data_IF_182840949101
#
_entry.id   IF_182840949101
#
_cell.length_a   1.000
_cell.length_b   1.000
_cell.length_c   1.000
_cell.angle_alpha   90.00
_cell.angle_beta   90.00
_cell.angle_gamma   90.00
#
_symmetry.space_group_name_H-M   'P 1'
#
loop_
_entity.id
_entity.type
_entity.pdbx_description
1 polymer ?
#
# COMPACT_ATOMS: atom_id res chain seq x y z
N UNK A 1 -36.11 -41.31 -6.59
CA UNK A 1 -35.82 -39.89 -6.95
C UNK A 1 -33.91 -39.36 -6.65
N UNK A 2 -33.83 -39.76 -5.66
CA UNK A 2 -32.46 -39.78 -4.41
C UNK A 2 -31.01 -40.12 -4.80
N UNK A 3 -31.22 -41.16 -5.44
CA UNK A 3 -29.77 -42.20 -5.43
C UNK A 3 -28.83 -41.08 -6.96
N UNK A 4 -29.68 -40.77 -8.10
CA UNK A 4 -28.98 -40.72 -9.35
C UNK A 4 -28.32 -38.86 -9.10
N UNK A 5 -29.31 -38.18 -8.38
CA UNK A 5 -28.23 -37.08 -7.78
C UNK A 5 -27.17 -36.93 -6.94
N UNK A 6 -27.27 -37.91 -5.81
CA UNK A 6 -25.73 -37.85 -5.73
C UNK A 6 -25.01 -38.74 -5.90
N UNK A 7 -25.05 -39.38 -6.77
CA UNK A 7 -24.04 -40.27 -7.82
C UNK A 7 -23.86 -39.38 -8.86
N UNK A 8 -24.29 -38.13 -9.62
CA UNK A 8 -23.82 -37.22 -9.96
C UNK A 8 -23.12 -36.14 -9.23
N UNK A 9 -23.53 -35.71 -8.06
CA UNK A 9 -22.75 -35.41 -7.34
C UNK A 9 -21.68 -35.64 -6.98
N UNK A 10 -21.09 -37.25 -6.57
CA UNK A 10 -20.14 -37.79 -6.55
C UNK A 10 -19.21 -37.98 -7.65
N UNK A 11 -19.41 -38.22 -8.77
CA UNK A 11 -18.62 -38.16 -9.78
C UNK A 11 -18.44 -36.33 -10.38
N UNK A 12 -19.16 -36.01 -10.44
CA UNK A 12 -18.58 -34.31 -10.31
C UNK A 12 -17.62 -33.84 -9.38
N UNK A 13 -17.58 -34.58 -8.28
CA UNK A 13 -16.52 -34.20 -7.32
C UNK A 13 -15.05 -34.85 -7.29
N UNK A 14 -15.48 -36.10 -7.86
CA UNK A 14 -14.25 -36.98 -8.66
C UNK A 14 -13.48 -35.78 -9.41
N UNK A 15 -14.21 -35.77 -10.74
CA UNK A 15 -13.40 -35.26 -11.69
C UNK A 15 -12.86 -34.13 -11.57
N UNK A 16 -13.74 -33.05 -10.80
CA UNK A 16 -13.30 -31.46 -10.52
C UNK A 16 -12.92 -31.21 -9.41
N UNK A 17 -13.12 -32.49 -8.41
CA UNK A 17 -12.10 -31.97 -6.90
C UNK A 17 -10.89 -31.59 -6.79
N UNK A 18 -9.99 -31.88 -7.59
CA UNK A 18 -8.52 -32.05 -8.09
C UNK A 18 -7.98 -30.05 -7.87
N UNK A 19 -8.79 -30.38 -9.33
CA UNK A 19 -8.51 -28.90 -10.25
C UNK A 19 -9.11 -28.03 -9.46
N UNK A 20 -10.22 -28.01 -8.61
CA UNK A 20 -11.01 -26.59 -7.78
C UNK A 20 -9.97 -26.79 -6.45
N UNK A 21 -9.38 -27.94 -5.85
CA UNK A 21 -7.93 -27.82 -5.11
C UNK A 21 -6.80 -26.96 -5.55
N UNK A 22 -6.21 -27.35 -6.59
CA UNK A 22 -5.44 -26.70 -7.57
C UNK A 22 -6.20 -25.14 -7.63
N UNK A 23 -7.39 -24.53 -8.41
CA UNK A 23 -7.30 -23.71 -8.34
C UNK A 23 -7.47 -22.84 -7.50
N UNK A 24 -7.98 -23.27 -6.11
CA UNK A 24 -8.14 -22.69 -4.86
C UNK A 24 -6.70 -21.92 -4.28
N UNK A 25 -5.77 -22.99 -4.32
CA UNK A 25 -4.40 -22.86 -4.12
C UNK A 25 -3.61 -21.99 -4.65
N UNK A 26 -3.83 -22.30 -5.93
CA UNK A 26 -3.04 -20.68 -6.64
C UNK A 26 -3.67 -19.37 -6.33
N UNK A 27 -5.06 -19.40 -6.53
CA UNK A 27 -5.54 -18.42 -6.02
C UNK A 27 -5.02 -17.84 -4.58
N UNK A 28 -4.96 -18.21 -3.71
CA UNK A 28 -4.26 -18.46 -2.12
C UNK A 28 -3.00 -18.05 -1.91
N UNK A 29 -2.29 -18.89 -3.46
CA UNK A 29 -0.45 -18.11 -3.47
C UNK A 29 -0.80 -16.39 -4.12
N UNK A 30 -1.32 -16.42 -4.85
CA UNK A 30 -1.75 -15.36 -5.55
C UNK A 30 -1.76 -13.69 -4.39
N UNK A 31 -2.88 -14.52 -3.31
CA UNK A 31 -3.83 -13.55 -2.25
C UNK A 31 -2.92 -13.59 -0.91
N UNK A 32 -1.68 -14.49 -1.01
CA UNK A 32 -0.74 -13.95 0.16
C UNK A 32 0.17 -12.46 0.11
N UNK A 33 -0.64 -11.78 -0.41
CA UNK A 33 -0.83 -9.95 -0.34
C UNK A 33 -0.83 -9.88 1.08
N UNK A 34 0.54 -10.94 2.16
CA UNK A 34 0.44 -10.42 3.88
C UNK A 34 1.01 -8.84 3.53
N UNK A 35 0.81 -8.67 5.14
CA UNK A 35 1.54 -7.31 5.45
C UNK A 35 2.85 -7.50 4.99
N UNK A 36 3.72 -5.80 4.16
CA UNK A 36 5.16 -6.25 3.55
C UNK A 36 6.24 -6.38 5.28
N UNK A 37 7.20 -6.79 5.08
CA UNK A 37 8.30 -7.64 6.02
C UNK A 37 8.59 -5.87 7.26
N UNK A 38 8.59 -6.08 8.11
CA UNK A 38 8.61 -4.99 9.15
C UNK A 38 10.04 -4.09 8.72
N UNK A 39 11.25 -4.81 8.46
CA UNK A 39 12.45 -3.89 8.39
C UNK A 39 11.93 -3.13 6.88
N UNK A 40 11.09 -3.88 5.98
CA UNK A 40 11.29 -2.99 4.90
C UNK A 40 10.60 -1.98 4.90
N UNK A 41 9.37 -1.78 5.94
CA UNK A 41 8.26 -0.86 6.00
C UNK A 41 8.96 0.28 7.06
N UNK A 42 9.81 -0.22 7.44
CA UNK A 42 11.09 0.38 8.82
C UNK A 42 11.77 1.44 7.65
N UNK A 43 12.37 1.04 6.70
CA UNK A 43 13.33 1.87 5.24
C UNK A 43 12.22 2.77 4.67
N UNK A 44 10.86 2.17 4.45
CA UNK A 44 9.84 3.04 3.90
C UNK A 44 9.55 4.19 4.41
N UNK A 45 9.44 3.84 5.98
CA UNK A 45 8.88 4.98 6.56
C UNK A 45 9.98 6.16 6.96
N UNK A 46 11.69 5.41 6.94
CA UNK A 46 12.70 6.46 7.34
C UNK A 46 12.87 7.62 5.98
N UNK A 47 12.31 6.68 4.92
CA UNK A 47 12.42 7.36 3.81
C UNK A 47 11.12 8.91 3.98
N UNK A 48 9.86 8.23 4.17
CA UNK A 48 9.04 9.24 4.26
C UNK A 48 8.67 10.47 5.23
N UNK A 49 9.59 9.64 6.28
CA UNK A 49 9.71 10.67 7.87
C UNK A 49 10.64 12.06 6.96
N UNK A 50 11.64 11.69 6.68
CA UNK A 50 12.50 13.06 5.90
C UNK A 50 11.87 13.59 4.78
N UNK A 51 10.61 13.04 3.58
CA UNK A 51 10.15 13.65 2.94
C UNK A 51 8.39 13.91 3.08
N UNK A 52 8.18 14.19 4.61
CA UNK A 52 6.85 14.28 4.55
C UNK A 52 5.98 15.78 4.09
N UNK A 53 7.02 16.84 3.75
CA UNK A 53 6.37 17.63 2.97
C UNK A 53 6.07 17.34 1.65
N UNK A 54 6.78 16.26 0.92
CA UNK A 54 6.22 15.95 -0.29
C UNK A 54 6.71 14.50 -0.49
N UNK A 55 5.52 13.82 -0.08
CA UNK A 55 6.02 12.06 -0.42
C UNK A 55 5.69 11.37 -1.84
N UNK A 56 6.31 11.95 -2.74
CA UNK A 56 6.50 11.37 -3.82
C UNK A 56 7.57 10.76 -4.35
N UNK A 57 7.86 9.57 -4.18
CA UNK A 57 9.36 8.93 -4.28
C UNK A 57 9.38 9.33 -6.18
N UNK A 58 10.77 9.80 -6.48
CA UNK A 58 10.95 9.57 -8.06
C UNK A 58 11.59 8.09 -8.37
N UNK A 59 11.43 7.95 -9.44
CA UNK A 59 12.24 6.65 -9.95
C UNK A 59 13.22 6.09 -9.27
N UNK A 60 14.47 6.94 -8.95
CA UNK A 60 15.36 6.60 -8.47
C UNK A 60 15.44 6.10 -6.83
N UNK A 61 14.84 6.74 -6.00
CA UNK A 61 14.36 6.78 -4.81
C UNK A 61 13.33 5.65 -4.96
N UNK A 62 12.50 4.83 -5.90
CA UNK A 62 12.11 3.74 -5.73
C UNK A 62 12.69 2.70 -5.67
N UNK A 63 13.76 3.03 -7.10
CA UNK A 63 15.11 1.89 -7.13
C UNK A 63 16.09 1.50 -6.20
N UNK A 64 16.15 2.96 -5.20
CA UNK A 64 16.68 2.50 -4.30
C UNK A 64 16.29 1.72 -3.00
N UNK A 65 14.86 2.24 -2.87
CA UNK A 65 13.75 1.41 -1.63
C UNK A 65 13.80 -0.09 -2.47
N UNK A 66 13.45 -0.26 -3.28
CA UNK A 66 13.44 -1.81 -4.38
C UNK A 66 14.85 -2.30 -3.81
N UNK A 67 15.76 -2.21 -3.84
CA UNK A 67 17.28 -2.92 -3.25
C UNK A 67 17.34 -2.73 -1.90
N UNK A 68 16.89 -2.02 -1.59
CA UNK A 68 17.16 -2.20 -0.12
C UNK A 68 15.96 -3.15 0.99
N UNK A 69 15.14 -3.03 0.27
CA UNK A 69 13.82 -3.66 0.55
C UNK A 69 13.56 -5.02 0.15
N UNK A 70 14.24 -5.48 -0.67
CA UNK A 70 13.69 -6.39 -1.63
C UNK A 70 12.13 -6.56 -2.24
N UNK A 71 11.41 -5.39 -2.24
CA UNK A 71 10.08 -5.04 -2.61
C UNK A 71 10.32 -4.96 -3.94
N UNK A 72 9.38 -5.39 -5.02
CA UNK A 72 9.46 -4.68 -6.35
C UNK A 72 8.69 -2.86 -6.43
N UNK A 73 8.48 -2.45 -7.74
CA UNK A 73 8.22 -1.43 -7.67
C UNK A 73 6.35 -0.85 -7.59
N UNK A 74 6.28 -2.16 -7.89
CA UNK A 74 4.36 -1.95 -7.66
C UNK A 74 4.20 -2.29 -6.14
N UNK A 75 4.93 -2.91 -5.22
CA UNK A 75 4.76 -2.79 -3.56
C UNK A 75 5.05 -1.81 -2.89
N UNK A 76 6.22 -1.28 -3.58
CA UNK A 76 6.25 0.21 -2.98
C UNK A 76 5.14 1.66 -3.51
N UNK A 77 5.04 1.44 -4.51
CA UNK A 77 3.87 2.51 -5.20
C UNK A 77 2.79 2.23 -4.19
N UNK A 78 2.51 0.72 -4.39
CA UNK A 78 1.09 0.92 -3.41
C UNK A 78 1.39 1.27 -1.79
N UNK A 79 2.36 1.33 -1.13
CA UNK A 79 2.66 1.76 0.21
C UNK A 79 2.63 2.87 0.02
N UNK A 80 3.37 4.03 -0.89
CA UNK A 80 3.29 5.31 -0.82
C UNK A 80 1.79 5.45 -0.60
N UNK A 81 1.08 4.93 -2.02
CA UNK A 81 -0.13 5.87 -2.64
C UNK A 81 -1.08 5.33 -0.96
N UNK A 82 -0.82 4.34 -0.36
CA UNK A 82 -1.79 4.14 0.88
C UNK A 82 -0.96 4.60 2.10
N UNK A 83 0.02 4.88 1.90
CA UNK A 83 0.61 5.84 3.29
C UNK A 83 0.03 7.37 3.04
N UNK A 84 0.07 7.89 1.92
CA UNK A 84 -0.51 9.51 1.49
C UNK A 84 -2.49 9.72 1.97
N UNK A 85 -2.63 8.67 1.42
CA UNK A 85 -4.06 8.43 1.36
C UNK A 85 -4.56 8.17 3.27
N UNK A 86 -4.18 7.83 3.55
CA UNK A 86 -3.80 7.54 5.63
C UNK A 86 -3.67 8.49 6.46
N UNK A 87 -2.76 9.51 5.60
CA UNK A 87 -2.26 10.46 6.68
C UNK A 87 -1.62 11.82 6.13
N UNK A 88 -1.22 11.69 4.85
CA UNK A 88 -0.62 13.02 4.30
C UNK A 88 -1.96 13.53 3.57
N UNK A 89 -3.10 13.09 3.25
CA UNK A 89 -4.33 13.82 2.70
C UNK A 89 -4.72 14.71 3.80
N UNK A 90 -4.58 13.72 5.33
CA UNK A 90 -5.50 14.92 5.98
C UNK A 90 -4.92 16.08 6.93
N UNK A 91 -3.75 15.86 6.38
CA UNK A 91 -2.88 17.41 6.44
C UNK A 91 -3.54 18.99 5.95
N UNK A 92 -4.47 18.32 4.45
CA UNK A 92 -5.29 19.63 3.56
C UNK A 92 -6.40 19.25 3.64
N UNK A 93 -7.26 18.54 4.61
CA UNK A 93 -8.60 18.53 5.05
C UNK A 93 -9.36 19.66 5.16
N UNK A 94 -10.45 19.77 3.83
CA UNK A 94 -10.62 21.29 3.53
C UNK A 94 -10.42 22.60 2.82
N UNK A 95 -9.11 21.88 2.35
CA UNK A 95 -8.16 22.70 1.32
C UNK A 95 -8.22 21.62 0.24
N UNK A 96 -7.91 22.40 -0.82
CA UNK A 96 -7.29 21.91 -2.35
C UNK A 96 -5.99 21.41 -1.86
N UNK A 97 -5.94 20.24 -2.69
CA UNK A 97 -4.56 19.05 -2.10
C UNK A 97 -3.85 19.42 -3.20
N UNK A 98 -2.26 19.76 -2.60
CA UNK A 98 -0.86 20.34 -3.70
C UNK A 98 -0.59 19.44 -5.04
N UNK A 99 -0.44 19.95 -5.26
CA UNK A 99 -0.06 19.38 -6.83
C UNK A 99 1.01 19.87 -7.15
N UNK A 100 2.21 20.55 -6.21
CA UNK A 100 3.46 20.49 -6.17
C UNK A 100 4.31 20.63 -4.60
N UNK A 101 5.80 20.04 -4.58
CA UNK A 101 6.38 20.44 -3.62
C UNK A 101 6.19 21.61 -2.68
N UNK A 102 5.73 22.74 -3.57
CA UNK A 102 6.29 24.56 -3.43
C UNK A 102 4.44 24.76 -2.78
N UNK A 103 3.60 24.02 -3.45
CA UNK A 103 2.53 24.26 -2.72
C UNK A 103 2.50 23.77 -1.54
N UNK A 104 2.58 22.11 -1.52
CA UNK A 104 2.51 21.88 -0.01
C UNK A 104 3.18 22.32 1.08
N UNK A 105 4.26 23.20 0.69
CA UNK A 105 5.08 23.89 1.38
C UNK A 105 4.13 24.90 2.22
N UNK A 106 3.76 25.88 1.25
CA UNK A 106 3.19 26.68 1.48
C UNK A 106 1.71 26.51 2.33
N UNK A 107 0.74 25.85 1.49
CA UNK A 107 -0.48 25.21 2.47
C UNK A 107 -0.05 24.88 3.95
N UNK A 108 1.14 23.93 3.66
CA UNK A 108 1.25 23.81 5.52
C UNK A 108 2.15 24.42 6.33
N UNK A 109 2.41 25.63 5.83
CA UNK A 109 3.32 27.15 6.29
C UNK A 109 1.72 27.70 7.18
N UNK A 110 0.70 28.18 5.94
CA UNK A 110 -0.25 28.74 6.54
C UNK A 110 -1.32 28.08 7.51
N UNK A 111 -1.18 27.09 7.22
CA UNK A 111 -2.69 26.31 8.05
C UNK A 111 -1.71 26.26 9.31
N UNK A 112 -0.49 25.74 9.70
CA UNK A 112 0.10 25.64 11.05
C UNK A 112 0.84 26.55 11.60
N UNK A 113 0.69 27.49 11.26
CA UNK A 113 1.86 29.00 10.85
C UNK A 113 2.67 28.87 11.11
N UNK A 114 3.52 27.66 10.63
CA UNK A 114 4.94 27.85 10.55
C UNK A 114 5.18 25.96 9.46
N UNK A 115 6.18 25.95 8.87
CA UNK A 115 6.15 24.69 8.10
C UNK A 115 7.23 23.67 9.45
N UNK A 116 8.10 24.45 10.30
CA UNK A 116 8.44 23.52 11.51
C UNK A 116 7.41 23.22 12.56
N UNK A 117 6.08 23.52 12.59
CA UNK A 117 5.25 23.24 13.33
C UNK A 117 4.38 22.17 12.43
N UNK A 118 4.04 22.22 11.26
CA UNK A 118 3.47 21.15 10.15
C UNK A 118 4.40 20.12 10.19
N UNK A 119 5.65 20.14 10.12
CA UNK A 119 6.34 18.75 10.24
C UNK A 119 6.22 18.15 11.82
N UNK A 120 6.10 18.70 12.81
CA UNK A 120 6.17 18.11 14.10
C UNK A 120 4.78 16.92 13.91
N UNK A 121 3.96 17.79 13.26
CA UNK A 121 2.64 17.52 13.33
C UNK A 121 2.55 15.99 12.34
N UNK A 122 2.71 16.60 11.29
CA UNK A 122 2.70 15.17 10.32
C UNK A 122 3.81 13.96 10.79
N UNK A 123 4.32 14.07 11.05
CA UNK A 123 5.94 13.08 11.95
C UNK A 123 4.50 12.11 13.18
N UNK A 124 4.38 12.79 13.56
CA UNK A 124 3.20 11.86 14.46
C UNK A 124 2.21 11.53 14.17
N UNK A 125 1.65 10.78 12.83
CA UNK A 125 0.33 10.93 12.20
C UNK A 125 0.83 9.62 11.80
#
# INVERSE_FOLDING_TARGET
>A
GDTRDDDLRRSLKRKYGDSILNLKEEFLRKRKKGKLPQRATESLKEWWSARVVWPYPTEDDKKALGSTTGLNATQINNWFINQRKRHWHKLFRGQAQPSSALEAQTALAAKYGSLATALEVARRS
#
